data_IF_409077406368
#
_entry.id   IF_409077406368
#
_cell.length_a   1.000
_cell.length_b   1.000
_cell.length_c   1.000
_cell.angle_alpha   90.00
_cell.angle_beta   90.00
_cell.angle_gamma   90.00
#
_symmetry.space_group_name_H-M   'P 1'
#
loop_
_entity.id
_entity.type
_entity.pdbx_description
1 polymer ?
#
# COMPACT_ATOMS: atom_id res chain seq x y z
N UNK A 1 16.24 -1.39 21.61
CA UNK A 1 17.03 -1.39 22.88
C UNK A 1 17.43 -2.92 23.04
N UNK A 2 16.19 -3.24 23.26
CA UNK A 2 15.69 -5.00 23.96
C UNK A 2 16.74 -5.33 22.60
N UNK A 3 17.23 -5.47 21.06
CA UNK A 3 17.25 -6.69 20.18
C UNK A 3 18.97 -5.75 20.35
N UNK A 4 19.61 -4.84 20.63
CA UNK A 4 20.96 -4.62 20.67
C UNK A 4 21.20 -5.29 22.13
N UNK A 5 20.23 -5.21 23.22
CA UNK A 5 20.85 -5.75 24.58
C UNK A 5 21.05 -7.47 24.39
N UNK A 6 19.97 -7.79 23.36
CA UNK A 6 20.47 -9.46 23.46
C UNK A 6 21.53 -9.51 22.27
N UNK A 7 22.06 -9.16 21.76
CA UNK A 7 23.45 -8.58 20.35
C UNK A 7 24.87 -9.09 21.33
N UNK A 8 24.68 -8.00 22.35
CA UNK A 8 25.73 -7.65 23.31
C UNK A 8 25.89 -8.85 24.26
N UNK A 9 24.54 -9.18 24.74
CA UNK A 9 24.74 -10.86 25.80
C UNK A 9 24.82 -11.69 24.84
N UNK A 10 24.56 -12.18 23.75
CA UNK A 10 24.65 -13.08 22.47
C UNK A 10 26.33 -13.17 22.11
N UNK A 11 27.09 -12.08 21.95
CA UNK A 11 28.96 -12.06 22.13
C UNK A 11 29.13 -12.03 23.52
N UNK A 12 29.04 -11.86 24.22
CA UNK A 12 29.30 -11.61 25.50
C UNK A 12 29.52 -13.21 26.18
N UNK A 13 28.47 -13.78 25.86
CA UNK A 13 28.49 -15.68 26.14
C UNK A 13 28.98 -16.37 24.77
N UNK A 14 29.63 -15.74 23.96
CA UNK A 14 30.46 -16.45 23.05
C UNK A 14 31.37 -17.72 23.26
N UNK A 15 32.64 -17.38 24.17
CA UNK A 15 32.98 -18.50 25.30
C UNK A 15 32.05 -19.79 25.92
N UNK A 16 31.43 -19.60 25.85
CA UNK A 16 30.03 -20.55 26.75
C UNK A 16 29.40 -21.13 25.71
N UNK A 17 28.89 -20.62 24.30
CA UNK A 17 27.98 -21.13 23.12
C UNK A 17 28.92 -21.34 22.10
N UNK A 18 27.80 -22.37 21.21
CA UNK A 18 28.85 -22.08 19.94
C UNK A 18 29.09 -21.68 19.28
N UNK A 19 30.52 -21.25 18.84
CA UNK A 19 30.97 -19.73 18.38
C UNK A 19 30.18 -19.79 16.62
N UNK A 20 29.95 -21.26 15.98
CA UNK A 20 29.54 -20.89 14.75
C UNK A 20 27.69 -20.43 14.58
N UNK A 21 27.07 -21.23 15.57
CA UNK A 21 25.81 -20.41 15.77
C UNK A 21 25.83 -18.96 15.84
N UNK A 22 27.02 -18.70 16.92
CA UNK A 22 27.34 -17.37 17.41
C UNK A 22 27.07 -16.06 16.53
N UNK A 23 28.19 -16.52 14.88
CA UNK A 23 28.40 -16.10 14.42
C UNK A 23 27.34 -15.47 13.27
N UNK A 24 26.74 -17.32 12.86
CA UNK A 24 25.42 -17.14 12.57
C UNK A 24 24.39 -16.14 12.57
N UNK A 25 23.91 -16.33 14.11
CA UNK A 25 22.85 -15.95 14.50
C UNK A 25 22.81 -13.85 14.26
N UNK A 26 24.28 -13.39 14.40
CA UNK A 26 24.88 -11.83 14.41
C UNK A 26 24.31 -11.52 13.40
N UNK A 27 25.39 -12.32 11.81
CA UNK A 27 25.61 -12.11 10.63
C UNK A 27 24.45 -12.87 10.24
N UNK A 28 23.07 -12.81 10.20
CA UNK A 28 21.93 -13.73 9.77
C UNK A 28 21.62 -12.68 8.41
N UNK A 29 21.41 -12.70 7.10
CA UNK A 29 20.13 -11.97 6.46
C UNK A 29 19.15 -12.37 6.58
N UNK A 30 18.09 -11.11 7.37
CA UNK A 30 16.46 -11.93 7.38
C UNK A 30 16.02 -10.72 6.30
N UNK A 31 16.45 -10.05 5.29
CA UNK A 31 15.30 -9.46 4.03
C UNK A 31 14.37 -10.33 3.62
N UNK A 32 14.19 -11.43 4.02
CA UNK A 32 13.33 -12.18 3.52
C UNK A 32 12.85 -13.11 4.02
N UNK A 33 11.53 -14.11 3.79
CA UNK A 33 10.75 -15.04 4.94
C UNK A 33 11.53 -15.89 4.79
N UNK A 34 12.65 -16.53 3.93
CA UNK A 34 13.81 -17.79 4.32
C UNK A 34 14.91 -17.56 5.00
N UNK A 35 14.91 -16.30 5.18
CA UNK A 35 16.21 -15.84 5.96
C UNK A 35 15.27 -15.60 7.82
N UNK A 36 14.35 -14.92 7.13
CA UNK A 36 13.92 -14.83 8.74
C UNK A 36 13.43 -16.27 9.33
N UNK A 37 13.32 -17.11 8.67
CA UNK A 37 12.45 -18.69 9.19
C UNK A 37 13.89 -19.09 9.83
N UNK A 38 15.19 -19.21 8.66
CA UNK A 38 16.57 -19.43 9.00
C UNK A 38 16.87 -19.08 10.70
N UNK A 39 16.47 -18.06 10.77
CA UNK A 39 16.83 -17.10 11.83
C UNK A 39 15.75 -17.76 13.10
N UNK A 40 14.71 -17.92 13.19
CA UNK A 40 13.81 -18.71 13.99
C UNK A 40 14.57 -19.97 14.77
N UNK A 41 14.82 -20.88 13.59
CA UNK A 41 15.48 -22.13 13.93
C UNK A 41 16.64 -21.98 14.82
N UNK A 42 17.69 -20.89 14.01
CA UNK A 42 19.09 -20.47 15.07
C UNK A 42 18.47 -19.88 16.41
N UNK A 43 17.48 -19.55 16.87
CA UNK A 43 16.78 -18.76 17.68
C UNK A 43 16.46 -20.27 18.72
N UNK A 44 15.51 -20.86 18.06
CA UNK A 44 15.32 -22.40 18.83
C UNK A 44 16.77 -23.12 19.64
N UNK A 45 17.44 -22.69 18.55
CA UNK A 45 19.33 -24.10 18.61
C UNK A 45 20.07 -22.96 19.73
N UNK A 46 19.81 -21.92 19.79
CA UNK A 46 20.59 -21.08 20.72
C UNK A 46 19.83 -21.02 22.32
N UNK A 47 18.26 -21.16 22.25
CA UNK A 47 17.74 -21.65 23.82
C UNK A 47 17.53 -22.95 23.70
N UNK A 48 17.74 -23.86 23.60
CA UNK A 48 18.49 -25.14 23.38
C UNK A 48 20.05 -25.33 24.61
N UNK A 49 20.82 -24.41 23.87
CA UNK A 49 21.75 -24.36 24.44
C UNK A 49 22.20 -23.38 25.68
N UNK A 50 21.76 -22.36 26.01
CA UNK A 50 20.70 -21.59 27.12
C UNK A 50 20.42 -22.34 28.63
N UNK A 51 19.22 -22.91 28.03
CA UNK A 51 19.23 -24.05 28.98
C UNK A 51 20.07 -24.76 29.88
N UNK A 52 21.20 -25.23 29.11
CA UNK A 52 22.09 -25.62 30.07
C UNK A 52 23.00 -24.83 30.92
N UNK A 53 23.19 -23.75 30.79
CA UNK A 53 23.68 -22.66 31.30
C UNK A 53 22.96 -22.78 32.46
N UNK A 54 23.85 -22.17 33.50
CA UNK A 54 24.00 -21.71 35.01
C UNK A 54 24.58 -20.32 35.10
N UNK A 55 23.66 -19.73 34.14
CA UNK A 55 24.23 -17.91 34.23
C UNK A 55 23.60 -16.76 34.38
N UNK A 56 23.11 -16.20 35.10
CA UNK A 56 22.63 -14.87 34.84
C UNK A 56 22.30 -14.35 33.28
N UNK A 57 23.32 -14.23 32.73
CA UNK A 57 23.52 -13.39 31.40
C UNK A 57 22.72 -14.43 30.15
N UNK A 58 22.84 -15.58 30.71
CA UNK A 58 22.00 -16.50 29.77
C UNK A 58 20.45 -17.05 30.05
N UNK A 59 20.34 -16.59 31.02
CA UNK A 59 18.72 -16.61 31.34
C UNK A 59 18.50 -15.41 31.03
N UNK A 60 18.68 -14.12 31.08
CA UNK A 60 18.41 -12.73 30.51
C UNK A 60 18.41 -12.90 28.97
N UNK A 61 19.47 -13.25 28.39
CA UNK A 61 19.43 -13.91 26.77
C UNK A 61 18.59 -14.96 26.44
N UNK A 62 17.89 -15.81 26.98
CA UNK A 62 16.47 -16.41 27.02
C UNK A 62 15.25 -16.06 26.90
N UNK A 63 15.50 -15.19 27.61
CA UNK A 63 14.18 -13.85 27.50
C UNK A 63 14.17 -12.73 26.20
N UNK A 64 15.24 -12.48 26.28
CA UNK A 64 15.42 -11.91 24.68
C UNK A 64 15.56 -12.41 23.74
N UNK A 65 15.83 -13.69 23.33
CA UNK A 65 16.50 -14.33 21.96
C UNK A 65 15.61 -14.30 21.02
N UNK A 66 14.25 -13.96 20.82
CA UNK A 66 13.10 -13.53 20.26
C UNK A 66 13.33 -12.24 19.64
N UNK A 67 13.99 -11.39 20.24
CA UNK A 67 14.42 -9.97 19.41
C UNK A 67 15.26 -10.43 18.60
N UNK A 68 16.13 -11.42 18.29
CA UNK A 68 17.21 -11.60 17.10
C UNK A 68 16.58 -11.67 16.24
N UNK A 69 15.44 -12.19 15.95
CA UNK A 69 14.30 -12.14 14.56
C UNK A 69 13.46 -10.66 14.33
N UNK A 70 14.69 -10.32 13.07
CA UNK A 70 13.67 -9.33 12.44
C UNK A 70 11.99 -9.10 12.86
N UNK A 71 11.31 -8.07 13.17
CA UNK A 71 9.46 -7.91 13.21
C UNK A 71 9.33 -6.65 12.32
N UNK A 72 8.64 -7.60 11.90
CA UNK A 72 7.18 -7.10 10.75
C UNK A 72 6.27 -6.17 11.56
N UNK A 73 6.11 -4.64 11.61
CA UNK A 73 5.60 -3.88 11.94
C UNK A 73 4.26 -3.47 10.82
N UNK A 74 3.28 -3.75 11.27
CA UNK A 74 1.41 -3.46 10.42
C UNK A 74 0.60 -2.89 11.26
N UNK A 75 0.30 -1.17 10.56
CA UNK A 75 -0.53 -0.81 10.65
C UNK A 75 -1.74 -0.61 9.77
N UNK A 76 -2.44 -1.48 10.17
CA UNK A 76 -4.26 -1.83 9.40
C UNK A 76 -5.00 -0.86 10.25
N UNK A 77 -5.62 -0.28 9.04
CA UNK A 77 -7.27 0.55 9.36
C UNK A 77 -7.71 0.61 7.79
N UNK A 78 -8.99 0.86 7.65
CA UNK A 78 -10.05 1.45 7.18
C UNK A 78 -9.65 3.12 6.52
N UNK A 79 -10.58 3.43 5.22
CA UNK A 79 -10.35 4.48 4.46
C UNK A 79 -10.36 5.77 5.84
N UNK A 80 -11.09 5.71 6.59
CA UNK A 80 -12.37 6.57 7.77
C UNK A 80 -10.54 6.99 8.04
N UNK A 81 -9.89 6.51 8.19
CA UNK A 81 -8.76 6.13 9.28
C UNK A 81 -7.29 6.87 8.55
N UNK A 82 -7.44 6.07 7.22
CA UNK A 82 -6.43 6.54 6.80
C UNK A 82 -6.27 7.93 5.47
N UNK A 83 -7.51 8.47 5.22
CA UNK A 83 -8.10 9.20 4.24
C UNK A 83 -8.42 11.14 5.35
N UNK A 84 -9.16 10.45 6.65
CA UNK A 84 -9.86 11.94 7.49
C UNK A 84 -8.77 12.24 8.61
N UNK A 85 -9.06 11.10 9.68
CA UNK A 85 -8.90 11.71 11.06
C UNK A 85 -7.38 11.02 11.51
N UNK A 86 -6.73 9.95 10.46
CA UNK A 86 -5.24 9.46 10.91
C UNK A 86 -4.84 10.11 10.13
N UNK A 87 -4.73 10.16 8.74
CA UNK A 87 -4.35 11.23 7.71
C UNK A 87 -2.82 12.12 8.03
N UNK A 88 -2.96 13.01 9.50
CA UNK A 88 -1.84 13.99 9.66
C UNK A 88 -1.43 12.90 10.47
N UNK A 89 -0.87 11.98 10.91
CA UNK A 89 -0.47 10.75 11.71
C UNK A 89 0.42 10.04 10.44
N UNK A 90 -0.80 9.16 9.50
CA UNK A 90 -0.60 8.53 8.73
C UNK A 90 0.74 9.37 7.99
N UNK A 91 0.76 10.33 7.39
CA UNK A 91 1.62 10.84 6.84
C UNK A 91 2.94 11.79 7.28
N UNK A 92 2.93 11.87 8.31
CA UNK A 92 3.96 11.81 9.50
C UNK A 92 4.85 10.52 9.70
N UNK A 93 4.19 9.64 9.76
CA UNK A 93 4.94 8.17 9.61
C UNK A 93 5.40 8.11 8.60
N UNK A 94 4.76 8.02 7.16
CA UNK A 94 4.87 7.82 5.99
C UNK A 94 6.42 8.90 5.65
N UNK A 95 6.77 10.35 6.58
CA UNK A 95 7.26 10.65 6.13
C UNK A 95 8.68 10.15 6.71
N UNK A 96 8.61 9.29 8.26
CA UNK A 96 9.45 9.03 9.15
C UNK A 96 11.09 8.48 8.59
N UNK A 97 10.71 7.78 7.34
CA UNK A 97 11.38 7.23 6.28
C UNK A 97 11.63 5.41 7.78
N UNK A 98 11.18 5.32 8.57
CA UNK A 98 10.99 3.90 9.65
C UNK A 98 10.29 2.98 8.38
N UNK A 99 10.85 1.85 8.87
CA UNK A 99 10.21 0.20 8.50
C UNK A 99 9.46 0.00 8.96
N UNK A 100 8.04 0.29 8.34
CA UNK A 100 6.58 0.09 8.63
C UNK A 100 5.74 -0.50 7.27
N UNK A 101 5.31 -1.43 7.44
CA UNK A 101 3.86 -1.59 6.86
C UNK A 101 2.53 -1.06 6.83
N UNK A 102 1.94 -0.48 6.15
CA UNK A 102 0.33 -0.04 6.29
C UNK A 102 -0.48 -0.29 5.18
N UNK A 103 -1.85 -1.27 5.64
CA UNK A 103 -2.21 -1.63 4.99
C UNK A 103 -3.85 -0.85 5.52
N UNK A 104 -4.34 -0.39 4.23
CA UNK A 104 -5.25 0.39 4.52
C UNK A 104 -6.25 -0.14 3.28
N UNK A 105 -7.69 -0.60 4.11
CA UNK A 105 -8.68 -1.20 3.46
C UNK A 105 -9.78 -0.53 3.12
N UNK A 106 -9.58 -0.03 1.67
CA UNK A 106 -10.38 0.75 1.44
C UNK A 106 -11.46 0.74 0.72
N UNK A 107 -12.54 0.91 2.51
CA UNK A 107 -14.23 1.10 1.59
C UNK A 107 -15.01 1.83 1.45
N UNK A 108 -14.56 3.14 0.79
CA UNK A 108 -14.99 4.25 0.67
C UNK A 108 -15.54 4.87 1.27
N UNK A 109 -15.90 4.24 2.74
CA UNK A 109 -17.25 4.83 3.34
C UNK A 109 -16.93 4.11 4.87
N UNK A 110 -17.34 4.95 5.50
CA UNK A 110 -17.43 5.11 7.55
C UNK A 110 -18.10 3.43 7.47
N UNK A 111 -17.52 2.63 7.08
CA UNK A 111 -18.34 1.32 7.43
C UNK A 111 -18.81 0.84 8.18
N UNK A 112 -18.45 1.05 9.54
CA UNK A 112 -18.48 -0.05 10.75
C UNK A 112 -19.65 1.41 11.69
N UNK A 113 -19.78 2.56 11.23
CA UNK A 113 -20.21 3.34 11.66
C UNK A 113 -21.61 3.46 11.04
N UNK A 114 -22.18 2.40 10.26
CA UNK A 114 -23.46 2.55 9.25
C UNK A 114 -23.21 3.64 7.97
N UNK A 115 -21.80 3.63 7.30
CA UNK A 115 -22.25 4.19 5.67
C UNK A 115 -22.02 5.28 6.14
N UNK A 116 -20.95 6.30 6.76
CA UNK A 116 -20.77 7.59 6.36
C UNK A 116 -19.94 8.32 5.27
N UNK A 117 -20.15 9.12 4.45
CA UNK A 117 -18.86 9.65 3.94
C UNK A 117 -17.77 9.86 4.35
N UNK A 118 -16.57 9.23 3.69
CA UNK A 118 -15.38 9.88 3.59
C UNK A 118 -14.69 10.49 2.76
N UNK A 119 -13.14 11.20 3.19
CA UNK A 119 -12.89 11.64 1.67
C UNK A 119 -12.52 10.46 0.86
N UNK A 120 -12.38 9.26 1.01
CA UNK A 120 -12.41 8.04 -0.20
C UNK A 120 -13.09 8.27 -0.92
N UNK A 121 -14.79 8.38 -0.29
CA UNK A 121 -15.92 7.78 -0.90
C UNK A 121 -15.91 8.83 -2.53
N UNK A 122 -16.15 7.84 -3.70
CA UNK A 122 -16.34 8.68 -5.17
C UNK A 122 -17.37 9.71 -5.37
N UNK A 123 -17.16 10.16 -6.68
CA UNK A 123 -18.11 11.10 -6.41
C UNK A 123 -19.23 10.22 -7.28
N UNK A 124 -20.64 11.31 -6.47
CA UNK A 124 -21.73 10.43 -7.11
C UNK A 124 -22.45 9.58 -6.12
N UNK A 125 -21.58 8.87 -5.73
CA UNK A 125 -21.93 7.54 -4.48
C UNK A 125 -22.66 8.80 -3.22
N UNK A 126 -23.80 7.66 -3.14
CA UNK A 126 -25.07 8.15 -1.66
C UNK A 126 -23.98 7.36 -0.68
N UNK A 127 -23.83 8.12 0.46
CA UNK A 127 -23.69 7.61 1.59
C UNK A 127 -24.23 8.66 2.50
N UNK A 128 -24.39 8.42 4.55
CA UNK A 128 -24.66 9.17 5.29
C UNK A 128 -23.83 10.62 5.07
N UNK A 129 -24.60 11.81 5.43
CA UNK A 129 -24.08 13.26 4.80
C UNK A 129 -23.62 13.35 3.13
N UNK A 130 -23.90 12.69 2.32
CA UNK A 130 -24.02 13.20 1.22
C UNK A 130 -25.21 11.66 0.11
N UNK A 131 -26.40 12.07 1.13
CA UNK A 131 -27.87 12.01 0.54
C UNK A 131 -28.08 12.40 -1.11
N UNK A 132 -27.38 13.37 -1.70
CA UNK A 132 -27.77 13.90 -3.08
C UNK A 132 -26.11 13.26 -3.96
N UNK A 133 -25.55 12.35 -3.40
CA UNK A 133 -24.46 12.02 -3.84
C UNK A 133 -23.09 13.03 -3.51
N UNK A 134 -22.00 12.36 -3.31
CA UNK A 134 -20.60 12.74 -2.88
C UNK A 134 -20.37 14.01 -4.21
N UNK A 135 -20.35 15.42 -4.32
CA UNK A 135 -19.49 16.23 -4.81
C UNK A 135 -18.82 16.33 -5.55
N UNK A 136 -17.88 16.44 -5.16
CA UNK A 136 -16.52 16.12 -4.73
C UNK A 136 -15.43 14.72 -5.46
N UNK A 137 -14.24 14.87 -5.88
CA UNK A 137 -13.92 13.69 -6.56
C UNK A 137 -12.73 12.90 -5.48
N UNK A 138 -12.65 11.69 -5.49
CA UNK A 138 -11.90 10.94 -4.14
C UNK A 138 -10.63 11.35 -4.03
N UNK A 139 -10.21 11.95 -2.63
CA UNK A 139 -8.64 11.99 -2.34
C UNK A 139 -8.11 11.33 -3.05
N UNK A 140 -6.82 11.53 -3.43
CA UNK A 140 -5.97 10.50 -4.03
C UNK A 140 -4.74 10.18 -3.48
N UNK A 141 -4.72 9.49 -2.16
CA UNK A 141 -3.85 8.63 -1.05
C UNK A 141 -2.48 8.51 -1.08
N UNK A 142 -2.30 7.38 -2.56
CA UNK A 142 -1.56 7.20 -3.39
C UNK A 142 -0.17 8.03 -4.14
N UNK A 143 -1.23 8.80 -4.80
CA UNK A 143 -0.39 10.28 -5.19
C UNK A 143 0.59 10.92 -4.22
N UNK A 144 -0.72 11.07 -3.05
CA UNK A 144 -0.11 12.14 -2.31
C UNK A 144 1.23 11.33 -1.42
N UNK A 145 1.27 9.97 -0.89
CA UNK A 145 2.02 8.90 -0.78
C UNK A 145 3.44 9.29 -1.80
N UNK A 146 3.35 9.21 -2.78
CA UNK A 146 4.14 8.95 -4.20
C UNK A 146 5.55 9.99 -4.16
N UNK A 147 4.59 11.18 -3.51
CA UNK A 147 5.40 12.64 -3.13
C UNK A 147 6.59 12.53 -2.72
N UNK A 148 6.64 11.40 -1.29
CA UNK A 148 8.07 11.19 -0.81
C UNK A 148 8.53 10.17 -1.54
N UNK A 149 10.45 10.42 -1.41
CA UNK A 149 10.97 9.84 -2.30
C UNK A 149 11.32 8.08 -1.90
N UNK A 150 10.98 7.75 -0.75
CA UNK A 150 11.77 6.66 0.08
C UNK A 150 10.17 5.77 0.37
N UNK A 151 8.84 6.41 -0.37
CA UNK A 151 7.45 5.83 0.32
C UNK A 151 7.40 4.59 -0.77
N UNK A 152 7.33 3.08 -0.58
CA UNK A 152 6.87 2.24 -1.52
C UNK A 152 5.26 2.48 -1.40
N UNK A 153 4.60 2.14 -2.36
CA UNK A 153 3.01 2.85 -2.52
C UNK A 153 2.37 1.37 -3.42
N UNK A 154 1.47 0.66 -2.88
CA UNK A 154 0.87 -0.30 -3.95
C UNK A 154 -0.97 0.06 -3.95
N UNK A 155 -1.34 -0.16 -5.06
CA UNK A 155 -2.86 0.00 -4.99
C UNK A 155 -3.40 -1.63 -5.53
N UNK A 156 -4.17 -2.02 -4.91
CA UNK A 156 -4.29 -3.77 -4.77
C UNK A 156 -5.29 -3.77 -4.91
N UNK A 157 -5.89 -4.88 -6.04
CA UNK A 157 -8.01 -5.53 -5.52
C UNK A 157 -7.46 -7.48 -6.10
N UNK A 158 -7.14 -7.76 -5.05
CA UNK A 158 -6.90 -9.52 -5.14
C UNK A 158 -7.98 -10.23 -6.05
N UNK A 159 -9.34 -9.69 -5.90
CA UNK A 159 -10.27 -10.24 -6.78
C UNK A 159 -10.02 -10.20 -8.23
N UNK A 160 -9.60 -9.32 -8.51
CA UNK A 160 -9.19 -8.85 -9.95
C UNK A 160 -7.82 -8.87 -10.40
N UNK A 161 -6.87 -9.30 -9.89
CA UNK A 161 -5.06 -9.57 -10.08
C UNK A 161 -4.62 -9.97 -8.61
N UNK A 162 -4.58 -11.41 -8.30
CA UNK A 162 -4.67 -12.14 -7.07
C UNK A 162 -2.75 -11.92 -6.90
N UNK A 163 -1.77 -12.05 -8.40
CA UNK A 163 -0.37 -12.13 -8.38
C UNK A 163 0.37 -10.74 -7.94
N UNK A 164 -0.72 -9.85 -8.47
CA UNK A 164 -0.06 -8.89 -8.14
C UNK A 164 -0.33 -7.90 -6.90
N UNK A 165 -1.28 -8.42 -6.34
CA UNK A 165 -1.22 -8.25 -4.70
C UNK A 165 -0.21 -8.97 -3.99
N UNK A 166 -0.07 -10.02 -4.49
CA UNK A 166 0.61 -10.96 -3.50
C UNK A 166 2.12 -10.70 -3.52
N UNK A 167 2.85 -9.92 -5.17
CA UNK A 167 3.53 -8.92 -5.18
C UNK A 167 3.88 -8.19 -4.89
N UNK A 168 3.00 -6.68 -4.21
CA UNK A 168 2.98 -5.96 -3.80
C UNK A 168 3.12 -6.22 -2.76
N UNK A 169 2.45 -7.23 -2.07
CA UNK A 169 2.59 -7.40 -0.12
C UNK A 169 4.32 -7.86 0.22
N UNK A 170 4.89 -9.16 -0.61
CA UNK A 170 5.78 -9.19 -0.79
C UNK A 170 7.36 -7.83 -1.00
N UNK A 171 6.90 -6.75 -2.23
CA UNK A 171 7.89 -6.23 -2.27
C UNK A 171 7.26 -4.79 -1.11
N UNK A 172 6.60 -4.67 -0.69
CA UNK A 172 6.24 -4.11 0.92
C UNK A 172 6.91 -4.21 1.58
N UNK A 173 7.15 -5.61 2.22
CA UNK A 173 7.02 -5.63 3.27
C UNK A 173 9.50 -5.93 3.68
N UNK A 174 9.46 -6.26 2.15
CA UNK A 174 10.77 -5.99 1.84
C UNK A 174 12.06 -4.76 1.74
N UNK A 175 10.86 -3.83 1.46
CA UNK A 175 11.12 -2.51 1.36
C UNK A 175 11.63 -1.61 2.37
N UNK A 176 13.27 -1.33 2.58
CA UNK A 176 13.72 -1.30 4.37
C UNK A 176 13.28 0.28 4.73
N UNK A 177 12.12 0.68 4.54
CA UNK A 177 11.23 2.10 4.72
C UNK A 177 9.70 1.90 5.10
N UNK A 178 8.99 3.03 4.83
CA UNK A 178 7.88 3.08 4.64
C UNK A 178 6.87 2.73 3.41
N UNK A 179 5.76 1.81 3.76
CA UNK A 179 5.68 0.95 2.92
C UNK A 179 3.49 1.34 3.37
N UNK A 180 2.97 1.40 1.90
CA UNK A 180 1.73 1.63 2.04
C UNK A 180 1.12 1.00 0.45
N UNK A 181 0.24 0.06 1.14
CA UNK A 181 -0.51 -0.71 0.38
C UNK A 181 -2.61 -0.44 0.66
N UNK A 182 -3.19 -0.20 -0.95
CA UNK A 182 -4.41 0.53 -0.08
C UNK A 182 -5.22 -0.42 -1.14
N UNK A 183 -5.82 -1.28 -0.46
CA UNK A 183 -6.65 -2.40 -1.20
C UNK A 183 -8.09 -1.97 -1.28
N UNK A 184 -8.84 -2.29 -2.33
CA UNK A 184 -9.66 -2.38 -2.50
C UNK A 184 -10.72 -3.33 -1.86
N UNK A 185 -11.60 -3.24 -1.17
CA UNK A 185 -12.64 -3.70 0.20
C UNK A 185 -13.75 -3.54 -0.22
N UNK A 186 -14.78 -4.40 -1.29
CA UNK A 186 -15.98 -4.14 -1.71
C UNK A 186 -16.74 -4.34 0.18
N UNK A 187 -17.59 -3.50 0.25
CA UNK A 187 -18.50 -3.88 1.22
C UNK A 187 -20.02 -3.93 1.29
N UNK A 188 -20.73 -4.31 1.91
CA UNK A 188 -22.21 -4.25 2.13
C UNK A 188 -22.98 -2.77 2.37
N UNK A 189 -22.27 -1.92 2.59
CA UNK A 189 -22.47 -0.29 2.43
C UNK A 189 -22.33 -0.02 0.94
N UNK A 190 -22.11 -0.77 -0.23
CA UNK A 190 -22.13 -0.35 -1.45
C UNK A 190 -23.54 -1.35 -1.93
N UNK A 191 -24.32 -2.04 -1.18
CA UNK A 191 -25.23 -2.76 -1.51
C UNK A 191 -25.22 -3.47 -2.56
N UNK A 192 -24.22 -4.39 -2.49
CA UNK A 192 -23.68 -5.34 -3.97
C UNK A 192 -23.75 -6.41 -2.94
N UNK A 193 -23.72 -7.44 -3.59
CA UNK A 193 -23.75 -8.82 -3.36
C UNK A 193 -22.38 -9.57 -3.09
N UNK A 194 -21.85 -9.45 -1.70
CA UNK A 194 -20.70 -9.93 -1.74
C UNK A 194 -20.53 -11.43 -1.64
N UNK A 195 -21.61 -12.31 -2.14
CA UNK A 195 -20.55 -13.75 -2.63
C UNK A 195 -20.07 -13.48 -4.51
N UNK A 196 -20.67 -12.76 -4.72
CA UNK A 196 -19.29 -12.10 -5.85
C UNK A 196 -18.75 -11.16 -5.67
N UNK A 197 -17.71 -11.12 -4.47
CA UNK A 197 -16.88 -10.34 -4.27
C UNK A 197 -15.88 -10.10 -5.17
N UNK A 198 -15.02 -10.84 -5.98
CA UNK A 198 -14.18 -10.99 -6.79
C UNK A 198 -14.42 -10.51 -8.15
N UNK A 199 -15.94 -10.80 -8.92
CA UNK A 199 -16.84 -10.22 -9.85
C UNK A 199 -16.45 -8.71 -9.57
N UNK A 200 -16.92 -8.02 -8.68
CA UNK A 200 -16.73 -6.77 -7.98
C UNK A 200 -15.57 -5.56 -8.23
N UNK A 201 -14.36 -6.39 -7.87
CA UNK A 201 -13.38 -6.34 -7.67
C UNK A 201 -12.86 -6.04 -9.31
N UNK A 202 -13.01 -6.71 -9.90
CA UNK A 202 -13.07 -7.03 -11.41
C UNK A 202 -13.70 -5.90 -12.35
N UNK A 203 -14.52 -5.96 -12.09
CA UNK A 203 -15.75 -4.90 -12.60
C UNK A 203 -14.94 -2.99 -12.16
N UNK A 204 -14.51 -2.96 -10.95
CA UNK A 204 -13.79 -1.94 -10.52
C UNK A 204 -12.64 -1.69 -11.27
N UNK A 205 -11.56 -2.73 -11.32
CA UNK A 205 -10.68 -2.60 -11.81
C UNK A 205 -11.14 -2.27 -13.53
N UNK A 206 -11.53 -2.97 -13.73
CA UNK A 206 -11.82 -3.05 -15.73
C UNK A 206 -12.55 -1.52 -16.41
N UNK A 207 -13.81 -0.87 -15.23
CA UNK A 207 -14.24 0.09 -15.42
C UNK A 207 -12.99 1.50 -15.34
N UNK A 208 -11.83 1.13 -14.68
CA UNK A 208 -11.01 2.57 -14.40
C UNK A 208 -11.57 2.75 -12.99
N UNK A 209 -12.44 2.66 -12.62
CA UNK A 209 -12.46 2.96 -10.65
C UNK A 209 -11.86 2.41 -9.77
N UNK A 210 -10.91 1.54 -10.23
CA UNK A 210 -9.70 1.57 -9.44
C UNK A 210 -8.17 0.80 -10.09
N UNK A 211 -7.84 2.32 -10.42
CA UNK A 211 -6.79 0.91 -10.97
C UNK A 211 -5.12 0.39 -10.42
N UNK A 212 -4.57 -0.58 -10.78
CA UNK A 212 -3.37 -1.25 -9.73
C UNK A 212 -2.43 -1.09 -10.83
N UNK A 213 -1.49 -0.54 -9.64
CA UNK A 213 0.13 -0.05 -9.78
C UNK A 213 0.56 -0.21 -8.65
N UNK A 214 2.12 -0.31 -8.85
CA UNK A 214 2.94 -0.28 -7.37
C UNK A 214 4.10 0.62 -8.31
N UNK A 215 4.28 1.64 -6.35
CA UNK A 215 5.32 2.57 -7.18
C UNK A 215 6.49 2.25 -5.83
N UNK A 216 7.59 1.66 -6.83
CA UNK A 216 9.01 0.79 -6.21
C UNK A 216 10.44 2.18 -6.03
N UNK A 217 10.26 2.65 -4.66
CA UNK A 217 12.10 3.24 -4.64
C UNK A 217 12.87 2.97 -5.42
N UNK A 218 13.31 1.72 -4.65
CA UNK A 218 14.42 0.88 -5.40
C UNK A 218 14.41 1.21 -7.21
N UNK A 219 14.20 1.10 -7.87
CA UNK A 219 13.75 1.73 -9.16
C UNK A 219 14.18 2.96 -9.78
N UNK A 220 14.23 3.91 -8.83
CA UNK A 220 15.35 5.10 -8.70
C UNK A 220 16.68 5.15 -8.72
N UNK A 221 17.20 4.18 -8.12
CA UNK A 221 18.49 4.01 -7.81
C UNK A 221 18.91 3.04 -9.02
N UNK A 222 18.49 2.11 -9.59
CA UNK A 222 18.37 1.45 -10.97
C UNK A 222 18.16 2.19 -12.04
N UNK A 223 17.93 3.88 -11.91
CA UNK A 223 17.94 4.52 -12.99
C UNK A 223 16.60 4.58 -13.83
N UNK A 224 15.12 3.86 -13.51
CA UNK A 224 13.98 3.07 -13.94
C UNK A 224 13.11 4.26 -12.97
N UNK A 225 11.60 4.18 -13.92
CA UNK A 225 10.74 4.59 -13.79
C UNK A 225 10.14 3.72 -12.26
N UNK A 226 9.72 4.59 -11.27
CA UNK A 226 9.15 3.86 -9.82
C UNK A 226 7.87 3.69 -10.32
N UNK A 227 7.20 3.91 -10.60
CA UNK A 227 6.34 4.04 -11.08
C UNK A 227 5.02 2.50 -12.22
N UNK A 228 4.74 1.99 -11.78
CA UNK A 228 4.72 0.61 -12.42
C UNK A 228 3.30 0.64 -12.60
N UNK A 229 2.57 0.70 -13.71
CA UNK A 229 0.52 0.50 -13.94
C UNK A 229 0.87 -1.46 -14.14
N UNK A 230 0.14 -1.66 -13.39
CA UNK A 230 -0.34 -2.84 -13.50
C UNK A 230 -2.15 -3.61 -14.15
N UNK A 231 -2.52 -2.39 -14.07
CA UNK A 231 -3.89 -2.46 -14.66
C UNK A 231 -3.94 -1.96 -16.35
N UNK A 232 -4.35 -2.94 -17.07
CA UNK A 232 -5.03 -2.13 -18.65
C UNK A 232 -5.70 -1.34 -18.60
N UNK A 233 -6.14 -0.27 -19.50
CA UNK A 233 -6.43 0.43 -19.95
C UNK A 233 -8.19 0.02 -19.75
N UNK A 234 -8.89 1.51 -18.92
CA UNK A 234 -10.79 0.91 -18.17
C UNK A 234 -11.26 0.47 -19.73
N UNK A 235 -11.68 -1.16 -19.78
CA UNK A 235 -12.00 -2.04 -21.11
C UNK A 235 -13.72 -1.96 -21.00
N UNK A 236 -14.63 -1.60 -19.80
CA UNK A 236 -15.84 -1.26 -19.93
C UNK A 236 -15.91 -0.12 -19.28
N UNK A 237 -17.49 0.52 -19.98
CA UNK A 237 -17.68 1.82 -19.28
C UNK A 237 -18.39 1.90 -17.99
N UNK A 238 -17.56 3.05 -17.63
CA UNK A 238 -17.87 3.52 -16.05
C UNK A 238 -19.56 3.12 -15.42
N UNK A 239 -20.50 3.68 -16.52
CA UNK A 239 -21.90 2.86 -15.98
C UNK A 239 -22.14 1.84 -15.14
N UNK A 240 -21.42 0.81 -16.20
CA UNK A 240 -21.27 -0.61 -16.13
C UNK A 240 -21.62 -1.02 -14.41
N UNK A 241 -20.41 -0.58 -14.16
CA UNK A 241 -20.14 -1.37 -12.70
C UNK A 241 -20.85 0.12 -11.64
N UNK A 242 -21.11 0.91 -11.93
CA UNK A 242 -22.05 1.97 -11.09
C UNK A 242 -23.27 1.53 -10.80
N UNK A 243 -24.14 0.71 -12.15
CA UNK A 243 -25.10 0.36 -12.06
C UNK A 243 -25.16 -1.26 -10.85
N UNK A 244 -24.12 -1.75 -10.54
CA UNK A 244 -23.75 -2.74 -10.09
C UNK A 244 -24.48 -2.51 -8.28
N UNK A 245 -24.10 -1.27 -7.94
CA UNK A 245 -23.68 -0.85 -6.47
C UNK A 245 -25.12 -0.28 -6.53
N UNK A 246 -25.71 -0.43 -5.08
CA UNK A 246 -27.16 0.40 -4.79
C UNK A 246 -26.46 2.25 -3.98
N UNK A 247 -25.75 2.18 -4.18
CA UNK A 247 -25.22 3.75 -3.55
C UNK A 247 -24.79 4.50 -4.78
N UNK A 248 -24.97 4.33 -5.70
CA UNK A 248 -25.25 5.07 -7.13
C UNK A 248 -26.27 5.15 -7.48
N UNK A 249 -26.90 3.95 -7.45
CA UNK A 249 -28.40 3.17 -8.51
C UNK A 249 -29.53 3.93 -7.71
N UNK A 250 -28.96 4.48 -6.22
CA UNK A 250 -30.24 5.01 -5.54
C UNK A 250 -30.20 6.47 -6.41
N UNK A 251 -29.84 7.23 -6.89
CA UNK A 251 -29.58 8.90 -7.00
C UNK A 251 -30.47 8.53 -8.57
N UNK A 252 -30.56 7.70 -9.40
CA UNK A 252 -31.28 7.58 -10.54
C UNK A 252 -33.07 7.40 -10.39
N UNK A 253 -33.11 6.85 -9.12
CA UNK A 253 -34.78 6.86 -8.65
C UNK A 253 -34.94 9.05 -7.97
N UNK A 254 -34.02 9.14 -7.43
CA UNK A 254 -34.49 10.00 -6.58
C UNK A 254 -34.08 11.67 -7.14
N UNK A 255 -32.90 11.53 -7.43
CA UNK A 255 -32.57 12.97 -8.11
C UNK A 255 -31.75 12.58 -9.94
N UNK A 256 -32.21 11.89 -10.47
CA UNK A 256 -32.06 11.47 -12.66
C UNK A 256 -31.14 12.29 -13.15
N UNK A 257 -31.31 13.66 -13.18
CA UNK A 257 -30.88 14.76 -13.69
C UNK A 257 -29.04 15.02 -12.99
N UNK A 258 -29.36 14.59 -11.32
CA UNK A 258 -27.95 14.79 -11.15
C UNK A 258 -27.37 13.63 -11.30
N UNK A 259 -28.13 12.61 -11.14
CA UNK A 259 -26.86 10.84 -11.87
C UNK A 259 -26.58 10.90 -13.14
N UNK A 260 -27.28 11.73 -13.75
CA UNK A 260 -26.78 11.55 -15.38
C UNK A 260 -25.36 12.85 -15.61
N UNK A 261 -25.22 13.39 -14.74
CA UNK A 261 -24.07 15.00 -14.39
C UNK A 261 -23.37 13.96 -14.10
N UNK A 262 -23.26 13.54 -12.44
CA UNK A 262 -22.46 12.78 -12.00
C UNK A 262 -21.69 11.25 -12.55
N UNK A 263 -22.59 10.89 -13.41
CA UNK A 263 -22.05 9.89 -14.77
C UNK A 263 -21.18 10.02 -15.65
N UNK A 264 -21.35 11.29 -15.33
CA UNK A 264 -20.56 12.62 -16.83
C UNK A 264 -19.37 12.42 -16.57
N UNK A 265 -19.30 12.98 -14.94
CA UNK A 265 -18.18 13.82 -14.32
C UNK A 265 -17.59 12.28 -14.04
N UNK A 266 -18.19 11.58 -13.46
CA UNK A 266 -16.93 10.21 -12.52
C UNK A 266 -16.45 9.88 -13.59
N UNK A 267 -17.34 9.49 -15.32
CA UNK A 267 -16.46 8.93 -15.82
C UNK A 267 -15.23 9.69 -17.00
N UNK A 268 -15.64 10.41 -16.94
CA UNK A 268 -14.41 11.57 -17.18
C UNK A 268 -13.05 11.46 -15.90
N UNK A 269 -13.43 11.36 -14.75
CA UNK A 269 -12.65 11.10 -13.91
C UNK A 269 -11.55 10.37 -13.70
N UNK A 270 -12.32 9.19 -14.26
CA UNK A 270 -11.93 7.88 -14.02
C UNK A 270 -10.61 7.80 -15.43
N UNK A 271 -11.45 8.00 -16.62
CA UNK A 271 -10.90 8.48 -18.08
C UNK A 271 -9.34 9.42 -17.43
N UNK A 272 -9.23 10.39 -16.77
CA UNK A 272 -8.23 11.54 -16.40
C UNK A 272 -7.47 10.54 -15.95
N UNK A 273 -7.49 9.83 -14.62
CA UNK A 273 -6.83 9.60 -13.55
C UNK A 273 -6.08 8.34 -13.94
N UNK A 274 -6.55 7.20 -14.94
CA UNK A 274 -5.78 6.67 -15.62
C UNK A 274 -4.92 7.30 -16.35
N UNK A 275 -5.29 8.20 -17.24
CA UNK A 275 -4.23 8.59 -18.29
C UNK A 275 -3.61 9.40 -17.50
N UNK A 276 -3.34 10.28 -16.29
CA UNK A 276 -2.03 10.55 -15.71
C UNK A 276 -1.47 9.92 -15.09
N UNK A 277 -2.19 8.69 -14.60
CA UNK A 277 -0.93 7.44 -13.76
C UNK A 277 -0.31 6.60 -14.76
N UNK A 278 -1.00 6.34 -16.43
CA UNK A 278 -0.29 5.78 -17.62
C UNK A 278 0.57 7.11 -17.87
N UNK A 279 0.81 8.11 -18.16
CA UNK A 279 1.71 9.07 -18.25
C UNK A 279 3.14 9.38 -17.36
N UNK A 280 2.32 9.28 -16.21
CA UNK A 280 3.53 9.31 -14.64
C UNK A 280 4.37 7.49 -15.30
N UNK A 281 3.84 7.07 -15.34
CA UNK A 281 4.60 5.14 -15.39
C UNK A 281 5.71 4.89 -17.09
N UNK A 282 5.23 5.82 -17.68
CA UNK A 282 5.41 6.53 -19.20
C UNK A 282 6.89 7.50 -19.20
N UNK A 283 7.02 8.16 -18.47
CA UNK A 283 7.86 9.19 -17.99
C UNK A 283 9.52 8.59 -17.96
N UNK A 284 9.97 9.14 -18.92
CA UNK A 284 11.29 8.77 -19.32
C UNK A 284 12.04 8.79 -17.91
N UNK A 285 12.30 8.13 -17.60
CA UNK A 285 13.17 8.37 -16.23
C UNK A 285 14.71 8.70 -16.20
N UNK A 286 15.46 9.86 -15.98
CA UNK A 286 17.11 9.72 -16.65
C UNK A 286 16.90 11.27 -15.54
N UNK A 287 18.35 10.87 -14.67
CA UNK A 287 18.71 11.42 -13.77
C UNK A 287 19.00 12.64 -13.88
N UNK A 288 19.59 12.66 -15.47
CA UNK A 288 20.09 13.95 -16.21
C UNK A 288 19.10 15.35 -16.60
N UNK A 289 18.03 14.50 -16.34
CA UNK A 289 16.92 15.70 -17.30
C UNK A 289 16.38 16.39 -15.57
N UNK A 290 16.79 17.27 -15.67
CA UNK A 290 16.77 18.98 -14.71
C UNK A 290 15.77 18.85 -15.90
N UNK A 291 14.40 19.89 -14.73
CA UNK A 291 13.44 21.08 -15.38
C UNK A 291 14.09 21.47 -16.50
N UNK A 292 15.14 22.23 -16.21
CA UNK A 292 15.83 23.19 -17.27
C UNK A 292 16.07 22.41 -18.88
N UNK A 293 16.38 21.28 -18.87
CA UNK A 293 16.73 20.19 -19.90
C UNK A 293 15.41 19.91 -20.61
N UNK A 294 14.19 19.68 -19.68
CA UNK A 294 13.46 19.30 -19.90
C UNK A 294 12.34 20.50 -20.57
N UNK A 295 12.64 21.93 -20.03
CA UNK A 295 11.68 23.17 -20.28
C UNK A 295 13.03 23.68 -22.25
N UNK A 296 14.07 23.48 -22.11
CA UNK A 296 14.62 23.73 -23.69
C UNK A 296 14.82 22.83 -24.68
N UNK A 297 14.48 21.47 -24.70
CA UNK A 297 13.67 20.27 -25.20
C UNK A 297 12.14 21.05 -25.74
N UNK A 298 11.34 21.43 -24.61
CA UNK A 298 10.07 21.89 -25.80
C UNK A 298 9.97 22.82 -25.95
N UNK A 299 11.11 24.00 -26.01
CA UNK A 299 11.43 24.91 -26.96
C UNK A 299 11.96 24.53 -27.65
N UNK A 300 12.89 24.25 -28.27
CA UNK A 300 13.49 23.41 -29.43
C UNK A 300 12.42 22.88 -30.26
N UNK A 301 11.89 21.92 -29.34
CA UNK A 301 10.64 21.37 -30.78
C UNK A 301 9.51 22.07 -31.55
N UNK A 302 9.23 23.57 -30.49
CA UNK A 302 8.61 24.78 -31.05
C UNK A 302 9.21 25.40 -32.33
N UNK A 303 10.80 25.23 -32.00
CA UNK A 303 10.77 26.21 -33.16
C UNK A 303 10.86 26.07 -34.55
N UNK A 304 11.15 24.11 -34.67
CA UNK A 304 11.58 23.48 -35.65
C UNK A 304 10.23 22.76 -36.13
N UNK A 305 8.77 23.66 -35.18
CA UNK A 305 7.53 23.22 -35.84
C UNK A 305 6.47 24.82 -36.15
#
# INVERSE_FOLDING_TARGET
>A
KQTTHARELLEGLRGRLDGELVDALLGADQSDEAGIQAQRERVTQLREQLAGLDDPAATTLAQLAENLVKKSVWIMGGDGWAYDIGYGGLDHVLASGQDVNILVLDTEVYSNTGGQTSKATPLGAVAKFSAGGKPTAKKDLALLAMDYENVYVAHVAYGAKDIQTLRAFLEAEAHPGPSLIIAYSPCIAHGVDLSYNHRQQQLAVNSGHWPLFRFDPKRIAAGKNPLHLDSAEPSIPYRDFMQTETRFSMLWHTHPEDAKRFLQQAQQEVRHRYSFYKQLAELDWDQHTSVAAARARLHADKAEA
#
